data_IF_456926752518
#
_entry.id   IF_456926752518
#
_cell.length_a   1.000
_cell.length_b   1.000
_cell.length_c   1.000
_cell.angle_alpha   90.00
_cell.angle_beta   90.00
_cell.angle_gamma   90.00
#
_symmetry.space_group_name_H-M   'P 1'
#
loop_
_entity.id
_entity.type
_entity.pdbx_description
1 polymer ?
#
# COMPACT_ATOMS: atom_id res chain seq x y z
N UNK A 1 -12.37 -19.91 -69.92
CA UNK A 1 -11.63 -20.33 -68.49
C UNK A 1 -13.33 -21.06 -68.35
N UNK A 2 -13.38 -22.50 -68.35
CA UNK A 2 -14.35 -23.59 -68.14
C UNK A 2 -13.78 -25.46 -67.76
N UNK A 3 -12.72 -25.23 -67.41
CA UNK A 3 -12.07 -26.51 -66.44
C UNK A 3 -12.42 -26.57 -65.46
N UNK A 4 -13.15 -27.47 -64.76
CA UNK A 4 -12.43 -28.01 -63.24
C UNK A 4 -11.13 -28.00 -62.95
N UNK A 5 -10.42 -27.25 -62.17
CA UNK A 5 -9.21 -27.89 -61.48
C UNK A 5 -8.38 -27.16 -62.18
N UNK A 6 -8.96 -25.66 -62.78
CA UNK A 6 -7.65 -24.48 -63.50
C UNK A 6 -7.09 -24.19 -62.15
N UNK A 7 -5.63 -23.85 -63.02
CA UNK A 7 -4.96 -22.88 -62.03
C UNK A 7 -5.20 -21.75 -61.17
N UNK A 8 -5.19 -21.87 -60.00
CA UNK A 8 -6.26 -20.52 -58.69
C UNK A 8 -4.43 -19.41 -58.50
N UNK A 9 -3.77 -19.80 -58.82
CA UNK A 9 -3.18 -18.56 -58.79
C UNK A 9 -2.59 -17.76 -59.44
N UNK A 10 -1.97 -16.46 -59.87
CA UNK A 10 -1.17 -16.26 -60.99
C UNK A 10 -0.04 -16.88 -61.25
N UNK A 11 0.46 -16.95 -62.76
CA UNK A 11 1.32 -17.64 -63.45
C UNK A 11 2.85 -16.92 -62.62
N UNK A 12 3.66 -16.90 -61.93
CA UNK A 12 5.40 -16.50 -61.93
C UNK A 12 5.90 -17.06 -62.97
N UNK A 13 6.37 -16.37 -64.11
CA UNK A 13 7.65 -16.50 -65.58
C UNK A 13 8.72 -15.91 -65.20
N UNK A 14 9.74 -16.83 -65.49
CA UNK A 14 10.83 -16.35 -65.76
C UNK A 14 11.10 -14.81 -65.97
N UNK A 15 10.74 -14.91 -67.78
CA UNK A 15 10.90 -13.44 -68.77
C UNK A 15 9.80 -13.41 -69.83
N UNK A 16 8.34 -13.16 -69.28
CA UNK A 16 7.62 -13.33 -70.31
C UNK A 16 7.79 -12.00 -71.64
N UNK A 17 8.89 -11.26 -71.16
CA UNK A 17 8.77 -10.11 -71.80
C UNK A 17 10.09 -10.31 -73.15
N UNK A 18 10.66 -11.15 -72.69
CA UNK A 18 11.71 -11.60 -73.49
C UNK A 18 11.40 -13.29 -74.45
N UNK A 19 9.93 -13.88 -74.30
CA UNK A 19 9.12 -14.54 -75.01
C UNK A 19 10.02 -16.01 -73.88
N UNK A 20 10.22 -15.70 -72.39
CA UNK A 20 10.52 -17.04 -71.30
C UNK A 20 9.54 -17.58 -70.85
N UNK A 21 8.27 -17.82 -70.89
CA UNK A 21 7.12 -18.77 -70.43
C UNK A 21 7.27 -19.89 -69.26
N UNK A 22 8.28 -20.23 -68.81
CA UNK A 22 9.16 -20.84 -68.13
C UNK A 22 8.20 -20.87 -67.07
N UNK A 23 7.83 -21.49 -66.03
CA UNK A 23 7.62 -20.80 -64.36
C UNK A 23 8.72 -20.36 -63.46
N UNK A 24 8.72 -19.38 -63.17
CA UNK A 24 9.36 -19.61 -61.29
C UNK A 24 9.61 -20.48 -60.61
N UNK A 25 10.62 -20.94 -59.58
CA UNK A 25 10.55 -22.45 -58.93
C UNK A 25 9.14 -22.15 -57.82
N UNK A 26 8.93 -20.14 -57.43
CA UNK A 26 8.23 -20.73 -56.34
C UNK A 26 6.84 -19.84 -57.05
N UNK A 27 6.81 -20.44 -58.33
CA UNK A 27 5.55 -19.98 -59.21
C UNK A 27 4.46 -21.16 -58.31
N UNK A 28 3.14 -20.85 -57.68
CA UNK A 28 2.56 -21.32 -57.44
C UNK A 28 1.40 -21.93 -58.66
N UNK A 29 1.65 -22.50 -59.50
CA UNK A 29 1.04 -22.76 -60.70
C UNK A 29 2.39 -23.84 -60.90
N UNK A 30 2.88 -24.39 -60.54
CA UNK A 30 3.85 -25.52 -60.63
C UNK A 30 2.86 -27.16 -60.17
N UNK A 31 2.63 -28.21 -61.03
CA UNK A 31 2.24 -29.30 -60.57
C UNK A 31 0.54 -28.72 -60.58
N UNK A 32 0.23 -27.77 -60.89
CA UNK A 32 -1.37 -27.97 -60.21
C UNK A 32 -2.27 -27.59 -61.56
N UNK A 33 -1.99 -28.39 -62.08
CA UNK A 33 -2.67 -28.89 -63.86
C UNK A 33 -3.84 -30.07 -63.95
N UNK A 34 -4.15 -30.02 -64.75
CA UNK A 34 -5.11 -31.80 -65.10
C UNK A 34 -4.92 -32.67 -66.93
N UNK A 35 -5.06 -33.36 -66.66
CA UNK A 35 -4.99 -34.28 -67.99
C UNK A 35 -6.37 -34.10 -68.72
N UNK A 36 -7.29 -33.54 -68.38
CA UNK A 36 -8.63 -33.44 -69.26
C UNK A 36 -8.09 -32.44 -70.15
N UNK A 37 -8.11 -32.32 -71.15
CA UNK A 37 -8.15 -31.27 -72.80
C UNK A 37 -6.43 -31.20 -72.75
N UNK A 38 -5.43 -31.83 -72.26
CA UNK A 38 -4.18 -31.60 -72.50
C UNK A 38 -3.14 -31.95 -73.78
N UNK A 39 -2.59 -31.53 -74.44
CA UNK A 39 -2.27 -31.85 -75.51
C UNK A 39 -0.56 -32.80 -75.13
N UNK A 40 -0.56 -33.52 -76.31
CA UNK A 40 -0.07 -34.66 -76.13
C UNK A 40 1.75 -34.19 -75.83
N UNK A 41 2.07 -33.18 -75.85
CA UNK A 41 3.12 -32.18 -76.28
C UNK A 41 3.53 -30.90 -76.00
N UNK A 42 4.29 -30.05 -75.49
CA UNK A 42 4.22 -29.02 -74.74
C UNK A 42 4.99 -27.98 -76.33
N UNK A 43 4.76 -26.97 -76.41
CA UNK A 43 5.01 -25.85 -77.08
C UNK A 43 6.41 -26.31 -77.68
N UNK A 44 7.42 -26.68 -77.26
CA UNK A 44 8.92 -27.41 -77.93
C UNK A 44 8.90 -28.70 -78.06
N UNK A 45 8.10 -29.42 -78.10
CA UNK A 45 7.26 -30.78 -78.22
C UNK A 45 7.69 -31.98 -77.25
N UNK A 46 7.77 -31.74 -75.77
CA UNK A 46 8.38 -32.10 -75.07
C UNK A 46 6.99 -33.32 -74.66
N UNK A 47 7.04 -34.43 -74.55
CA UNK A 47 5.54 -35.28 -74.17
C UNK A 47 5.24 -34.92 -72.71
N UNK A 48 3.93 -34.44 -72.46
CA UNK A 48 3.02 -34.87 -71.17
C UNK A 48 2.80 -36.26 -70.90
N UNK A 49 2.27 -36.28 -69.80
CA UNK A 49 2.93 -35.74 -68.29
C UNK A 49 4.15 -35.96 -68.26
N UNK A 50 5.27 -34.94 -67.70
CA UNK A 50 6.53 -35.63 -67.64
C UNK A 50 6.76 -35.19 -65.99
N UNK A 51 7.17 -36.16 -65.21
CA UNK A 51 7.14 -36.18 -63.72
C UNK A 51 6.51 -36.97 -63.26
N UNK A 52 6.12 -36.82 -62.15
CA UNK A 52 4.32 -36.85 -60.91
C UNK A 52 2.96 -36.73 -60.91
N UNK A 53 3.21 -35.47 -61.91
CA UNK A 53 1.74 -34.78 -61.54
C UNK A 53 1.55 -34.02 -63.05
N UNK A 54 0.39 -34.27 -63.34
CA UNK A 54 -0.12 -33.84 -64.45
C UNK A 54 -0.01 -32.04 -64.52
N UNK A 55 1.25 -31.64 -65.41
CA UNK A 55 1.37 -30.05 -65.19
C UNK A 55 0.91 -29.79 -66.96
N UNK A 56 -0.82 -28.58 -66.62
CA UNK A 56 -1.02 -28.22 -68.48
C UNK A 56 -1.00 -26.44 -68.32
N UNK A 57 0.29 -26.32 -67.14
CA UNK A 57 0.18 -24.52 -67.85
C UNK A 57 2.07 -24.84 -68.34
N UNK A 58 2.09 -23.65 -68.87
CA UNK A 58 3.65 -22.98 -69.62
C UNK A 58 4.61 -24.06 -68.93
N UNK A 59 5.46 -24.51 -69.45
CA UNK A 59 6.61 -25.06 -68.84
C UNK A 59 7.00 -25.35 -67.76
N UNK A 60 7.29 -26.72 -67.54
CA UNK A 60 7.50 -27.28 -66.32
C UNK A 60 8.59 -26.85 -65.75
N UNK A 61 9.05 -26.62 -64.52
CA UNK A 61 10.01 -25.92 -64.37
C UNK A 61 11.85 -26.72 -64.49
N UNK A 62 12.38 -26.15 -66.04
CA UNK A 62 13.42 -26.70 -65.72
C UNK A 62 15.04 -26.39 -65.24
N UNK A 63 15.35 -26.46 -63.81
CA UNK A 63 16.56 -26.06 -63.59
C UNK A 63 17.45 -25.15 -64.70
N UNK A 64 17.84 -24.29 -64.23
CA UNK A 64 18.74 -23.86 -65.65
C UNK A 64 19.75 -22.72 -64.67
N UNK A 65 20.89 -22.88 -65.36
CA UNK A 65 22.17 -21.94 -64.62
C UNK A 65 21.52 -20.97 -64.72
N UNK A 66 22.54 -19.89 -63.24
CA UNK A 66 22.06 -18.49 -63.21
C UNK A 66 23.34 -18.02 -62.49
N UNK A 67 23.46 -16.92 -62.74
CA UNK A 67 25.15 -16.31 -61.79
C UNK A 67 24.42 -15.75 -60.41
N UNK A 68 25.08 -16.18 -59.33
CA UNK A 68 25.00 -15.85 -58.17
C UNK A 68 25.12 -14.46 -58.04
N UNK A 69 24.48 -13.28 -57.79
CA UNK A 69 25.03 -11.77 -57.87
C UNK A 69 25.78 -11.91 -56.21
N UNK A 70 26.68 -10.71 -56.77
CA UNK A 70 27.69 -9.99 -55.31
C UNK A 70 26.86 -8.94 -54.91
N UNK A 71 26.54 -9.32 -53.64
CA UNK A 71 26.04 -9.13 -52.32
C UNK A 71 26.37 -8.67 -51.29
N UNK A 72 27.61 -8.61 -51.02
CA UNK A 72 28.49 -8.10 -50.39
C UNK A 72 29.07 -6.91 -49.97
N UNK A 73 28.82 -6.00 -48.33
CA UNK A 73 28.98 -4.69 -48.59
C UNK A 73 27.50 -4.10 -49.01
N UNK A 74 26.64 -4.46 -49.31
CA UNK A 74 25.37 -4.52 -49.46
C UNK A 74 24.50 -4.55 -48.42
N UNK A 75 22.82 -3.94 -47.99
CA UNK A 75 22.27 -3.72 -47.29
C UNK A 75 21.52 -5.08 -47.03
N UNK A 76 21.02 -5.69 -46.23
CA UNK A 76 20.48 -6.88 -46.02
C UNK A 76 19.13 -7.26 -46.95
N UNK A 77 18.43 -5.71 -46.74
CA UNK A 77 17.17 -6.16 -47.55
C UNK A 77 17.39 -5.50 -49.50
N UNK A 78 18.60 -5.14 -49.66
CA UNK A 78 18.99 -4.85 -51.02
C UNK A 78 19.76 -6.03 -51.60
N UNK A 79 20.31 -6.84 -50.74
CA UNK A 79 20.93 -8.09 -51.14
C UNK A 79 19.85 -9.29 -51.68
N UNK A 80 18.65 -9.00 -50.46
CA UNK A 80 17.27 -9.89 -50.64
C UNK A 80 17.11 -9.36 -51.83
N UNK A 81 16.49 -8.75 -52.09
CA UNK A 81 16.14 -8.09 -53.50
C UNK A 81 16.54 -8.89 -54.70
N UNK A 82 18.07 -8.48 -55.03
CA UNK A 82 19.42 -9.08 -55.98
C UNK A 82 19.30 -10.70 -55.85
N UNK A 83 18.89 -10.83 -54.82
CA UNK A 83 19.22 -12.59 -54.76
C UNK A 83 17.86 -13.48 -55.30
N UNK A 84 16.32 -12.30 -55.22
CA UNK A 84 15.34 -13.01 -55.82
C UNK A 84 15.24 -12.47 -57.51
N UNK A 85 15.87 -11.43 -57.86
CA UNK A 85 15.74 -10.58 -59.29
C UNK A 85 16.45 -11.51 -60.23
N UNK A 86 17.70 -12.28 -58.93
CA UNK A 86 18.45 -13.83 -59.76
C UNK A 86 18.01 -14.79 -59.78
N UNK A 87 16.83 -15.10 -59.60
CA UNK A 87 15.60 -16.22 -60.07
C UNK A 87 16.33 -17.26 -58.36
N UNK A 88 17.36 -16.89 -57.88
CA UNK A 88 17.87 -17.30 -56.51
C UNK A 88 16.66 -17.19 -55.34
N UNK A 89 17.07 -18.00 -54.10
CA UNK A 89 16.19 -18.02 -53.12
C UNK A 89 16.73 -17.76 -51.91
N UNK A 90 16.40 -17.04 -51.16
CA UNK A 90 17.25 -16.44 -49.69
C UNK A 90 17.71 -17.61 -48.77
N UNK A 91 19.13 -17.91 -48.75
CA UNK A 91 19.36 -19.39 -47.69
C UNK A 91 18.98 -19.23 -46.05
N UNK A 92 19.98 -19.22 -45.41
CA UNK A 92 20.33 -19.13 -44.08
C UNK A 92 21.01 -18.21 -44.12
N UNK A 93 20.58 -17.09 -43.07
CA UNK A 93 20.93 -15.57 -42.61
C UNK A 93 21.32 -15.71 -41.24
N UNK A 94 22.72 -15.87 -40.89
CA UNK A 94 23.80 -15.61 -39.83
C UNK A 94 23.81 -14.76 -39.63
N UNK A 95 24.60 -14.04 -38.13
CA UNK A 95 24.72 -12.93 -37.90
C UNK A 95 26.07 -12.68 -36.89
N UNK A 96 27.24 -11.99 -36.83
CA UNK A 96 28.44 -11.83 -36.33
C UNK A 96 28.62 -10.63 -36.19
N UNK A 97 29.51 -10.02 -34.78
CA UNK A 97 29.67 -8.84 -34.65
C UNK A 97 31.12 -8.96 -35.70
N UNK A 98 31.02 -7.87 -36.52
CA UNK A 98 32.14 -6.82 -37.24
C UNK A 98 32.86 -5.40 -36.85
N UNK A 99 33.85 -5.27 -36.46
CA UNK A 99 34.58 -4.10 -36.23
C UNK A 99 34.15 -3.12 -37.49
N UNK A 100 34.65 -3.56 -38.58
CA UNK A 100 35.07 -2.90 -39.68
C UNK A 100 33.43 -2.72 -41.02
N UNK A 101 32.53 -3.52 -40.67
CA UNK A 101 31.18 -3.44 -41.20
C UNK A 101 30.31 -2.85 -40.64
N UNK A 102 29.45 -1.94 -41.49
CA UNK A 102 28.22 -1.88 -40.79
C UNK A 102 27.30 -2.66 -40.53
N UNK A 103 26.54 -2.43 -39.02
CA UNK A 103 25.46 -3.01 -38.53
C UNK A 103 24.18 -3.00 -40.23
N UNK A 104 24.04 -4.65 -40.06
CA UNK A 104 23.02 -4.58 -41.32
C UNK A 104 23.28 -5.18 -42.61
N UNK A 105 24.84 -5.10 -42.66
CA UNK A 105 25.49 -5.23 -44.24
C UNK A 105 25.78 -6.48 -44.22
N UNK A 106 25.76 -7.14 -45.57
CA UNK A 106 26.23 -8.46 -45.65
C UNK A 106 27.88 -8.02 -45.60
N UNK A 107 28.65 -9.39 -44.75
CA UNK A 107 29.85 -9.64 -44.68
C UNK A 107 30.50 -10.37 -45.81
N UNK A 108 29.60 -11.85 -46.18
CA UNK A 108 29.98 -12.59 -46.88
C UNK A 108 28.65 -13.87 -46.95
N UNK A 109 28.63 -14.60 -48.54
CA UNK A 109 27.79 -15.05 -48.99
C UNK A 109 28.17 -16.70 -49.93
N UNK A 110 26.95 -17.27 -49.66
CA UNK A 110 27.37 -18.62 -50.31
C UNK A 110 26.46 -19.35 -51.14
N UNK A 111 26.45 -19.33 -52.66
CA UNK A 111 27.52 -19.37 -53.22
C UNK A 111 28.02 -17.76 -53.10
N UNK A 112 29.59 -17.77 -53.51
CA UNK A 112 29.72 -16.33 -53.82
C UNK A 112 29.73 -15.97 -54.95
N UNK A 113 29.92 -14.86 -55.28
CA UNK A 113 28.93 -13.69 -56.04
C UNK A 113 30.14 -13.90 -57.38
N UNK A 114 29.43 -14.26 -58.37
CA UNK A 114 29.90 -14.65 -60.18
C UNK A 114 29.91 -15.91 -59.99
N UNK A 115 29.57 -17.24 -59.00
CA UNK A 115 29.28 -18.31 -59.07
C UNK A 115 27.72 -18.61 -59.98
N UNK A 116 28.30 -20.02 -61.18
CA UNK A 116 26.98 -20.76 -61.20
C UNK A 116 26.27 -20.99 -60.19
N UNK A 117 25.09 -20.80 -60.37
CA UNK A 117 24.26 -22.07 -59.34
C UNK A 117 23.02 -22.23 -60.45
N UNK A 118 21.97 -23.59 -59.45
CA UNK A 118 21.25 -24.01 -60.24
C UNK A 118 19.81 -22.73 -59.71
N UNK A 119 19.05 -22.62 -60.83
CA UNK A 119 17.76 -21.56 -60.20
C UNK A 119 16.95 -22.06 -59.22
N UNK A 120 16.79 -21.04 -58.38
CA UNK A 120 15.59 -21.49 -57.55
C UNK A 120 17.07 -22.55 -56.18
N UNK A 121 18.21 -22.48 -56.05
CA UNK A 121 18.88 -22.39 -55.24
C UNK A 121 19.18 -21.64 -54.36
N UNK A 122 19.67 -21.78 -52.79
CA UNK A 122 20.07 -21.00 -51.56
C UNK A 122 20.98 -20.36 -51.94
N UNK A 123 20.83 -19.00 -51.32
CA UNK A 123 22.12 -18.36 -50.84
C UNK A 123 22.38 -18.15 -49.58
N UNK A 124 23.08 -18.51 -49.08
CA UNK A 124 23.25 -17.96 -47.28
C UNK A 124 23.93 -16.90 -46.98
N UNK A 125 24.02 -15.96 -46.14
CA UNK A 125 24.32 -14.67 -45.71
C UNK A 125 24.81 -14.80 -44.84
N UNK A 126 25.71 -14.08 -43.94
CA UNK A 126 26.78 -13.55 -43.25
C UNK A 126 26.37 -12.44 -42.83
N UNK A 127 26.15 -11.75 -41.89
CA UNK A 127 25.21 -9.99 -41.57
C UNK A 127 25.81 -9.98 -40.69
N UNK A 128 26.83 -8.40 -40.69
CA UNK A 128 27.35 -7.61 -39.51
C UNK A 128 26.28 -7.20 -38.69
N UNK A 129 26.56 -7.30 -37.22
CA UNK A 129 25.64 -6.66 -35.97
C UNK A 129 26.47 -5.37 -35.50
N UNK A 130 27.80 -5.09 -36.31
CA UNK A 130 28.41 -3.93 -36.31
C UNK A 130 29.42 -4.11 -35.06
N UNK A 131 29.78 -3.19 -34.85
CA UNK A 131 31.18 -3.33 -33.18
C UNK A 131 30.34 -3.87 -32.34
N UNK A 132 31.12 -4.63 -31.79
CA UNK A 132 30.29 -5.30 -30.09
C UNK A 132 31.19 -4.23 -28.80
N UNK A 133 29.65 -4.01 -28.40
CA UNK A 133 30.06 -3.06 -27.07
C UNK A 133 29.84 -4.11 -26.17
N UNK A 134 30.69 -4.03 -25.25
CA UNK A 134 31.04 -4.79 -23.65
C UNK A 134 30.14 -3.84 -22.70
N UNK A 135 29.13 -4.90 -22.20
CA UNK A 135 28.40 -4.70 -21.25
C UNK A 135 29.11 -3.99 -19.36
N UNK A 136 29.20 -3.34 -19.06
CA UNK A 136 29.54 -2.30 -18.18
C UNK A 136 28.86 -3.60 -16.77
N UNK A 137 29.44 -3.43 -15.89
CA UNK A 137 29.26 -4.03 -14.90
C UNK A 137 28.99 -2.73 -13.74
N UNK A 138 27.46 -2.74 -13.33
CA UNK A 138 26.57 -1.85 -12.50
C UNK A 138 25.80 -2.44 -11.22
N UNK A 139 26.38 -3.78 -11.08
CA UNK A 139 25.89 -4.46 -9.56
C UNK A 139 26.31 -3.44 -8.34
N UNK A 140 25.11 -3.23 -7.31
CA UNK A 140 25.98 -2.42 -6.38
C UNK A 140 26.42 -1.05 -6.74
N UNK A 141 26.02 -0.34 -7.69
CA UNK A 141 26.42 1.35 -8.31
C UNK A 141 24.91 1.63 -8.07
N UNK A 142 24.27 2.95 -7.76
CA UNK A 142 23.67 3.20 -7.36
C UNK A 142 22.73 3.52 -8.81
N UNK A 143 21.50 3.57 -8.85
CA UNK A 143 20.67 3.61 -10.22
C UNK A 143 21.28 4.54 -11.14
N UNK A 144 21.17 6.10 -10.78
CA UNK A 144 21.89 6.96 -11.24
C UNK A 144 23.31 6.57 -12.09
N UNK A 145 24.27 6.51 -11.12
CA UNK A 145 25.83 6.10 -11.72
C UNK A 145 25.24 5.00 -12.69
N UNK A 146 24.46 3.26 -12.57
CA UNK A 146 24.33 2.62 -13.63
C UNK A 146 24.02 3.04 -14.46
N UNK A 147 23.05 3.74 -15.04
CA UNK A 147 22.58 4.75 -15.98
C UNK A 147 23.42 5.55 -16.88
N UNK A 148 24.30 6.33 -15.63
CA UNK A 148 25.55 7.17 -16.77
C UNK A 148 26.83 5.92 -17.27
N UNK A 149 26.63 4.66 -16.71
CA UNK A 149 27.88 3.80 -17.10
C UNK A 149 27.04 2.88 -18.48
N UNK A 150 26.21 2.78 -18.46
CA UNK A 150 25.45 2.10 -19.17
C UNK A 150 25.55 3.22 -20.62
N UNK A 151 24.68 4.64 -20.21
CA UNK A 151 25.24 5.59 -21.67
C UNK A 151 26.19 5.82 -22.16
N UNK A 152 27.29 6.08 -21.11
CA UNK A 152 28.48 6.01 -21.74
C UNK A 152 29.21 4.80 -22.15
N UNK A 153 28.18 3.65 -22.38
CA UNK A 153 29.44 2.56 -23.10
C UNK A 153 28.99 2.71 -24.52
N UNK A 154 27.92 3.48 -24.40
CA UNK A 154 26.83 3.29 -26.05
C UNK A 154 26.06 2.46 -26.04
N UNK A 155 25.19 1.77 -24.24
CA UNK A 155 23.59 1.15 -24.31
C UNK A 155 22.78 2.08 -24.19
N UNK A 156 21.64 1.53 -23.74
CA UNK A 156 20.82 2.08 -23.35
C UNK A 156 19.90 1.68 -22.31
N UNK A 157 19.64 2.74 -21.28
CA UNK A 157 18.76 1.91 -20.52
C UNK A 157 17.34 1.19 -20.57
N UNK A 158 17.24 -0.34 -20.67
CA UNK A 158 16.05 -0.69 -20.19
C UNK A 158 15.28 -0.79 -19.24
N UNK A 159 14.46 -1.89 -19.17
CA UNK A 159 13.02 -1.58 -18.01
C UNK A 159 14.06 -1.88 -16.43
N UNK A 160 13.29 -0.71 -15.49
CA UNK A 160 13.54 -0.79 -14.37
C UNK A 160 12.71 -1.16 -13.48
N UNK A 161 13.17 -2.87 -12.95
CA UNK A 161 12.58 -3.27 -11.77
C UNK A 161 12.98 -3.14 -10.34
N UNK A 162 11.96 -3.02 -9.01
CA UNK A 162 12.30 -3.72 -7.68
C UNK A 162 12.07 -3.88 -7.52
N UNK A 163 13.33 -4.42 -6.35
CA UNK A 163 12.85 -5.90 -4.89
C UNK A 163 13.53 -5.82 -3.78
N UNK A 164 12.84 -6.70 -3.32
CA UNK A 164 13.75 -6.21 -1.28
C UNK A 164 14.83 -7.22 -1.49
N UNK A 165 15.74 -6.80 -0.90
CA UNK A 165 16.84 -7.66 -0.98
C UNK A 165 17.69 -7.04 0.57
N UNK A 166 17.91 -8.09 1.51
CA UNK A 166 18.71 -7.50 3.02
C UNK A 166 19.93 -7.31 2.88
N UNK A 167 20.89 -7.33 1.19
CA UNK A 167 22.48 -7.26 1.88
C UNK A 167 22.57 -6.19 0.95
N UNK A 168 21.71 -5.76 -0.47
CA UNK A 168 21.88 -4.68 -1.09
C UNK A 168 21.43 -3.00 -0.42
N UNK A 169 21.61 -2.61 -0.26
CA UNK A 169 21.17 -1.19 -0.51
C UNK A 169 20.07 -0.67 -0.59
N UNK A 170 19.33 -0.05 -0.25
CA UNK A 170 17.83 0.72 -0.62
C UNK A 170 18.98 1.65 -1.82
N UNK A 171 17.75 1.48 -3.17
CA UNK A 171 18.13 2.40 -4.54
C UNK A 171 19.54 1.83 -5.36
N UNK A 172 19.88 0.91 -4.77
CA UNK A 172 21.63 0.15 -5.83
C UNK A 172 20.97 -0.30 -6.35
N UNK A 173 21.63 -1.24 -7.34
CA UNK A 173 21.50 -2.24 -8.54
C UNK A 173 21.94 -3.50 -8.10
N UNK A 174 20.86 -4.69 -7.49
CA UNK A 174 20.81 -5.58 -7.49
C UNK A 174 21.74 -6.65 -8.42
N UNK A 175 20.77 -6.65 -9.57
CA UNK A 175 21.04 -7.25 -10.51
C UNK A 175 20.92 -6.05 -12.11
N UNK A 176 21.56 -6.96 -13.28
CA UNK A 176 21.68 -6.46 -14.36
C UNK A 176 21.25 -7.71 -15.61
N UNK A 177 20.85 -7.14 -16.63
CA UNK A 177 20.44 -8.21 -17.81
C UNK A 177 21.07 -7.27 -19.40
N UNK A 178 21.56 -7.54 -19.80
CA UNK A 178 22.73 -8.52 -19.48
C UNK A 178 23.32 -9.03 -18.71
N UNK A 179 24.18 -9.84 -18.18
CA UNK A 179 25.42 -9.94 -17.81
C UNK A 179 26.60 -9.14 -17.85
N UNK A 180 27.59 -8.41 -16.91
CA UNK A 180 28.37 -7.80 -17.51
C UNK A 180 29.66 -8.37 -18.17
N UNK A 181 30.06 -7.72 -18.83
CA UNK A 181 31.47 -8.38 -19.96
C UNK A 181 30.75 -9.15 -21.17
N UNK A 182 29.35 -8.90 -21.36
CA UNK A 182 28.63 -9.77 -22.03
C UNK A 182 28.83 -8.38 -23.87
N UNK A 183 28.98 -9.37 -24.33
CA UNK A 183 29.26 -8.49 -25.85
C UNK A 183 28.11 -8.31 -26.87
N UNK A 184 27.18 -7.03 -26.77
CA UNK A 184 26.05 -6.74 -27.36
C UNK A 184 26.11 -5.96 -28.55
N UNK A 185 25.52 -5.62 -29.20
CA UNK A 185 25.14 -4.39 -30.39
C UNK A 185 25.00 -3.23 -29.88
N UNK A 186 25.80 -2.07 -30.27
CA UNK A 186 25.44 -0.47 -29.85
C UNK A 186 23.86 -0.51 -29.97
N UNK A 187 23.39 -0.03 -28.50
CA UNK A 187 22.37 0.34 -28.63
C UNK A 187 21.37 -0.19 -27.54
N UNK A 188 22.06 -1.59 -27.95
CA UNK A 188 21.23 -2.84 -26.70
C UNK A 188 20.94 -2.25 -25.17
N UNK A 189 19.38 -2.36 -24.75
CA UNK A 189 18.97 -2.44 -23.52
C UNK A 189 19.51 -3.35 -22.54
N UNK A 190 20.03 -2.02 -21.16
CA UNK A 190 20.25 -2.80 -20.02
C UNK A 190 19.60 -2.77 -19.18
N UNK A 191 18.62 -4.02 -18.73
CA UNK A 191 17.87 -3.80 -17.91
C UNK A 191 18.05 -3.79 -16.17
N UNK A 192 17.39 -3.46 -15.25
CA UNK A 192 18.02 -3.53 -14.01
C UNK A 192 16.75 -3.98 -13.08
N UNK A 193 17.75 -4.47 -12.37
CA UNK A 193 16.81 -4.84 -10.90
C UNK A 193 17.05 -3.96 -9.23
N UNK A 194 16.44 -2.80 -9.14
CA UNK A 194 17.19 -2.30 -7.84
C UNK A 194 16.43 -2.77 -6.46
N UNK A 195 17.44 -2.33 -5.57
CA UNK A 195 16.83 -2.59 -4.17
C UNK A 195 15.87 -2.22 -3.82
N UNK A 196 14.80 -2.31 -2.90
CA UNK A 196 14.41 -1.60 -2.07
C UNK A 196 14.60 -2.01 -0.84
N UNK A 197 15.61 -2.11 -0.57
CA UNK A 197 16.42 -2.78 0.98
C UNK A 197 15.42 -3.91 1.07
N UNK A 198 15.80 -4.77 2.72
CA UNK A 198 15.51 -5.71 3.34
C UNK A 198 13.60 -6.11 3.23
N UNK A 199 13.36 -6.68 3.49
CA UNK A 199 11.83 -6.84 3.52
C UNK A 199 11.26 -6.69 4.70
N UNK A 200 10.41 -5.53 4.68
CA UNK A 200 9.56 -5.36 5.57
C UNK A 200 8.80 -6.58 6.54
N UNK A 201 8.37 -6.49 7.85
CA UNK A 201 8.14 -7.29 8.76
C UNK A 201 7.24 -6.42 9.47
N UNK A 202 6.05 -6.74 9.48
CA UNK A 202 4.80 -6.51 10.28
C UNK A 202 4.90 -7.08 12.00
N UNK A 203 4.52 -5.98 12.56
CA UNK A 203 4.73 -5.81 14.10
C UNK A 203 3.50 -6.18 14.38
N UNK A 204 3.83 -7.73 15.09
CA UNK A 204 2.51 -8.18 15.98
C UNK A 204 2.14 -7.17 17.10
N UNK A 205 0.92 -7.41 17.36
CA UNK A 205 0.24 -7.24 18.52
C UNK A 205 0.41 -7.70 19.83
N UNK A 206 1.31 -6.89 20.71
CA UNK A 206 1.47 -7.38 22.08
C UNK A 206 1.06 -6.67 23.01
N UNK A 207 -0.10 -5.83 22.80
CA UNK A 207 -0.74 -5.64 24.01
C UNK A 207 -1.48 -6.46 24.95
N UNK A 208 -1.72 -6.31 25.91
CA UNK A 208 -2.40 -7.29 26.91
C UNK A 208 -1.76 -8.69 27.25
N UNK A 209 -0.77 -8.83 26.67
CA UNK A 209 0.39 -9.99 26.64
C UNK A 209 0.98 -9.72 28.44
N UNK A 210 1.80 -10.81 28.76
CA UNK A 210 2.48 -10.56 29.33
C UNK A 210 4.06 -10.03 28.93
N UNK A 211 5.13 -9.08 29.68
CA UNK A 211 6.16 -8.96 29.19
C UNK A 211 6.60 -9.89 28.42
N UNK A 212 7.27 -11.00 29.02
CA UNK A 212 7.76 -11.77 28.94
C UNK A 212 7.05 -12.36 27.47
N UNK A 213 5.99 -13.03 27.19
CA UNK A 213 5.01 -13.74 26.01
C UNK A 213 5.59 -12.07 25.23
N UNK A 214 5.72 -10.82 25.12
CA UNK A 214 5.84 -9.77 24.36
C UNK A 214 6.90 -10.03 23.36
N UNK A 215 7.98 -10.13 24.97
CA UNK A 215 9.60 -10.05 24.06
C UNK A 215 9.75 -11.05 23.16
N UNK A 216 9.33 -11.97 23.64
CA UNK A 216 9.32 -13.59 22.76
C UNK A 216 8.69 -13.44 20.98
N UNK A 217 7.35 -12.73 20.81
CA UNK A 217 6.64 -12.33 19.89
C UNK A 217 7.25 -11.35 19.00
N UNK A 218 7.88 -10.61 20.04
CA UNK A 218 8.67 -9.71 19.38
C UNK A 218 10.23 -10.12 18.55
N UNK A 219 10.73 -10.71 18.85
CA UNK A 219 11.51 -11.13 18.64
C UNK A 219 11.59 -12.27 17.62
N UNK A 220 10.72 -13.20 18.02
CA UNK A 220 10.33 -14.05 16.39
C UNK A 220 9.41 -13.34 15.25
N UNK A 221 9.06 -12.76 15.61
CA UNK A 221 8.64 -11.30 14.43
C UNK A 221 10.00 -10.80 13.51
N UNK A 222 11.42 -11.12 13.62
CA UNK A 222 12.44 -10.48 13.52
C UNK A 222 12.42 -8.97 13.74
N UNK A 223 11.92 -8.93 14.97
CA UNK A 223 12.47 -7.28 15.26
C UNK A 223 13.10 -7.33 16.69
N UNK A 224 13.29 -6.06 17.24
CA UNK A 224 14.18 -6.01 18.15
C UNK A 224 13.05 -5.39 19.41
N UNK A 225 13.35 -6.09 20.88
CA UNK A 225 13.00 -5.11 21.92
C UNK A 225 13.30 -3.86 22.36
N UNK A 226 12.29 -2.55 22.15
CA UNK A 226 12.86 -1.52 22.47
C UNK A 226 13.18 -0.58 23.88
N UNK A 227 12.58 0.46 23.98
CA UNK A 227 12.57 0.47 25.80
C UNK A 227 11.50 0.12 26.10
N UNK A 228 11.58 -0.61 27.51
CA UNK A 228 10.11 -0.94 28.01
C UNK A 228 10.38 0.07 29.40
N UNK A 229 9.55 0.58 29.15
CA UNK A 229 8.42 1.80 30.53
C UNK A 229 7.55 0.83 31.59
N UNK A 230 7.15 1.38 32.47
CA UNK A 230 6.35 0.92 33.58
C UNK A 230 5.23 2.07 33.40
N UNK A 231 4.05 1.64 33.64
CA UNK A 231 3.16 3.06 34.46
C UNK A 231 1.35 2.62 35.09
N UNK A 232 1.30 3.46 36.15
CA UNK A 232 0.24 2.11 36.53
C UNK A 232 -1.48 2.51 35.73
N UNK A 233 -2.24 1.15 35.59
CA UNK A 233 -3.25 1.20 35.03
C UNK A 233 -3.81 0.56 35.83
N UNK A 234 -5.43 1.00 35.96
CA UNK A 234 -6.32 -0.03 36.63
C UNK A 234 -7.32 -1.29 35.77
N UNK A 235 -6.56 -0.72 34.85
CA UNK A 235 -7.71 -1.99 33.77
C UNK A 235 -6.70 -3.19 33.33
N UNK A 236 -5.42 -2.71 33.15
CA UNK A 236 -4.25 -3.65 32.78
C UNK A 236 -3.76 -4.50 33.77
N UNK A 237 -3.87 -5.64 33.92
CA UNK A 237 -3.14 -6.48 35.23
C UNK A 237 -1.22 -6.56 35.13
N UNK A 238 -0.74 -6.02 36.46
CA UNK A 238 0.70 -5.71 36.59
C UNK A 238 1.44 -6.61 35.71
N UNK A 239 2.44 -6.81 34.91
CA UNK A 239 3.17 -7.31 34.21
C UNK A 239 2.69 -7.53 32.42
N UNK A 240 1.95 -6.85 32.24
CA UNK A 240 0.89 -6.83 31.05
C UNK A 240 1.16 -5.50 30.33
N UNK A 241 1.29 -5.54 28.78
CA UNK A 241 1.50 -4.28 28.27
C UNK A 241 0.17 -3.89 27.99
N UNK A 242 0.32 -2.50 28.73
CA UNK A 242 -0.35 -1.30 28.06
C UNK A 242 -0.66 -0.86 26.91
N UNK A 243 0.58 -0.47 26.44
CA UNK A 243 1.15 0.09 24.58
C UNK A 243 2.37 -0.89 24.42
N UNK A 244 2.59 -0.60 23.18
CA UNK A 244 3.27 -0.31 22.18
C UNK A 244 3.64 0.39 21.04
N UNK A 245 5.26 0.37 20.87
CA UNK A 245 4.88 1.63 19.63
C UNK A 245 6.50 0.88 19.20
N UNK A 246 6.39 0.90 17.38
CA UNK A 246 4.99 0.84 16.90
C UNK A 246 3.76 0.27 17.15
N UNK A 247 2.93 0.85 16.21
CA UNK A 247 1.23 -0.03 16.69
C UNK A 247 0.95 -1.56 16.15
N UNK A 248 0.65 -2.26 16.06
CA UNK A 248 0.28 -3.19 15.77
C UNK A 248 0.08 -3.29 14.20
N UNK A 249 0.63 -4.21 13.18
CA UNK A 249 0.38 -4.03 12.10
C UNK A 249 1.04 -3.47 10.74
N UNK A 250 1.63 -2.25 11.55
CA UNK A 250 2.82 -1.78 11.21
C UNK A 250 3.95 -2.28 10.38
N UNK A 251 4.65 -1.33 9.20
CA UNK A 251 5.63 -2.27 8.34
C UNK A 251 6.79 -1.90 8.81
N UNK A 252 7.78 -2.88 9.62
CA UNK A 252 8.95 -2.03 9.93
C UNK A 252 9.88 -3.07 9.30
N UNK A 253 11.50 -2.17 9.35
CA UNK A 253 12.71 -2.62 9.01
C UNK A 253 12.97 -3.99 9.92
N UNK A 254 13.07 -4.89 9.41
CA UNK A 254 13.66 -6.30 10.03
C UNK A 254 14.85 -5.40 11.33
N UNK A 255 14.96 -6.24 12.63
CA UNK A 255 15.78 -5.50 13.67
C UNK A 255 15.24 -4.59 14.43
N UNK A 256 14.40 -3.68 13.49
CA UNK A 256 13.67 -2.79 14.35
C UNK A 256 13.11 -2.33 15.40
N UNK A 257 13.18 -1.70 16.30
CA UNK A 257 12.77 -1.78 17.74
C UNK A 257 11.04 -1.71 17.94
N UNK A 258 10.44 -2.30 18.79
CA UNK A 258 9.16 -2.11 19.63
C UNK A 258 9.30 -1.84 20.97
N UNK A 259 9.13 -0.64 21.08
CA UNK A 259 9.21 -0.10 22.51
C UNK A 259 7.61 -0.49 23.34
N UNK A 260 7.92 -0.89 24.59
CA UNK A 260 6.95 -1.21 25.45
C UNK A 260 6.37 -0.62 26.50
N UNK A 261 5.11 -0.43 27.11
CA UNK A 261 4.76 0.33 28.04
C UNK A 261 4.09 -1.17 29.16
N UNK A 262 4.55 -0.56 30.09
CA UNK A 262 3.73 -2.56 31.37
C UNK A 262 3.51 -2.01 32.54
N UNK A 263 2.13 -2.25 32.51
CA UNK A 263 1.69 -2.42 34.20
C UNK A 263 2.06 -2.83 35.00
N UNK A 264 2.16 -1.62 36.04
CA UNK A 264 2.42 -1.96 37.26
C UNK A 264 0.95 -2.47 38.36
N UNK A 265 -0.11 -2.15 37.96
CA UNK A 265 -1.06 -2.66 38.20
C UNK A 265 -1.94 -1.04 38.75
N UNK A 266 -2.73 -1.05 39.70
CA UNK A 266 -3.76 -0.04 40.13
C UNK A 266 -2.31 1.31 40.50
N UNK A 267 -2.75 2.25 40.47
CA UNK A 267 -1.96 3.53 41.39
C UNK A 267 -2.64 3.02 42.17
N UNK A 268 -1.62 2.94 43.76
CA UNK A 268 -1.48 3.05 45.12
C UNK A 268 -1.81 4.25 46.12
N UNK A 269 -1.91 5.38 44.96
CA UNK A 269 -2.38 6.48 45.25
C UNK A 269 -4.00 7.11 45.07
N UNK A 270 -4.31 6.40 44.11
CA UNK A 270 -5.57 6.73 43.05
C UNK A 270 -6.99 6.05 44.58
N UNK A 271 -6.52 5.36 45.33
CA UNK A 271 -7.49 4.36 46.19
C UNK A 271 -7.67 5.08 47.33
N UNK A 272 -6.91 6.15 47.34
CA UNK A 272 -6.91 7.34 48.64
C UNK A 272 -7.80 8.67 47.74
N UNK A 273 -9.01 8.91 47.09
CA UNK A 273 -9.39 9.78 46.85
C UNK A 273 -10.24 10.73 48.25
N UNK A 274 -10.06 11.36 48.95
CA UNK A 274 -10.01 12.55 49.99
C UNK A 274 -11.85 12.04 50.08
N UNK A 275 -12.15 11.64 50.84
CA UNK A 275 -13.35 11.23 50.84
C UNK A 275 -14.04 12.70 50.90
N UNK A 276 -15.30 13.16 50.37
CA UNK A 276 -15.74 14.77 50.19
C UNK A 276 -15.77 15.31 51.29
N UNK A 277 -15.14 16.56 51.40
CA UNK A 277 -14.90 17.03 52.99
C UNK A 277 -16.41 17.37 53.10
N UNK A 278 -16.74 17.07 54.17
CA UNK A 278 -17.94 17.17 55.02
C UNK A 278 -18.31 18.42 55.04
N UNK A 279 -19.10 19.20 54.92
CA UNK A 279 -19.51 20.54 54.83
C UNK A 279 -18.82 21.39 55.65
N UNK A 280 -17.87 22.20 56.20
CA UNK A 280 -17.50 22.55 57.44
C UNK A 280 -18.60 23.86 58.02
N UNK A 281 -18.38 23.70 58.99
CA UNK A 281 -19.64 24.25 60.32
C UNK A 281 -19.70 25.77 59.87
N UNK A 282 -18.70 26.63 59.12
CA UNK A 282 -19.19 27.97 58.47
C UNK A 282 -19.98 27.84 57.27
N UNK A 283 -19.69 26.49 56.50
CA UNK A 283 -21.22 26.62 55.05
C UNK A 283 -22.34 25.93 55.21
N UNK A 284 -22.11 25.37 56.93
CA UNK A 284 -23.98 24.92 56.84
C UNK A 284 -24.15 26.00 57.35
N UNK A 285 -23.80 26.77 58.21
CA UNK A 285 -24.05 28.04 58.81
C UNK A 285 -24.63 29.24 58.08
N UNK A 286 -23.88 29.32 57.13
CA UNK A 286 -24.39 30.23 55.87
C UNK A 286 -25.07 29.94 54.70
N UNK A 287 -25.33 28.57 54.79
CA UNK A 287 -26.50 27.83 54.30
C UNK A 287 -27.83 27.94 54.98
N UNK A 288 -27.57 27.46 56.13
CA UNK A 288 -29.13 28.06 57.45
C UNK A 288 -29.39 29.58 57.34
N UNK A 289 -28.45 30.68 56.98
CA UNK A 289 -28.61 31.65 56.93
C UNK A 289 -29.39 32.46 56.06
N UNK A 290 -28.76 32.00 54.34
CA UNK A 290 -29.67 32.01 53.56
C UNK A 290 -30.70 31.50 53.35
N UNK A 291 -31.43 30.52 53.70
CA UNK A 291 -32.33 29.78 53.84
C UNK A 291 -33.35 30.41 54.48
N UNK A 292 -33.06 31.00 55.70
CA UNK A 292 -33.89 31.96 56.67
C UNK A 292 -33.87 33.43 55.90
N UNK A 293 -33.24 33.76 55.20
CA UNK A 293 -33.82 35.11 54.39
C UNK A 293 -34.42 35.13 53.16
N UNK A 294 -34.67 33.56 52.87
CA UNK A 294 -35.22 33.24 51.48
C UNK A 294 -36.71 33.27 52.02
N UNK A 295 -37.23 32.70 53.34
CA UNK A 295 -38.34 31.78 53.69
C UNK A 295 -38.86 33.54 54.46
N UNK A 296 -37.68 34.71 54.99
CA UNK A 296 -38.64 35.85 55.61
C UNK A 296 -38.41 36.93 54.27
N UNK A 297 -39.93 36.63 53.40
CA UNK A 297 -40.12 37.63 52.46
C UNK A 297 -40.43 38.47 52.90
N UNK A 298 -41.23 39.20 53.65
CA UNK A 298 -42.14 40.55 54.13
C UNK A 298 -40.36 41.57 54.93
N UNK A 299 -39.25 40.31 55.10
CA UNK A 299 -38.01 41.41 55.33
C UNK A 299 -38.12 41.57 57.32
N UNK A 300 -38.69 41.42 57.96
CA UNK A 300 -39.07 41.71 59.12
C UNK A 300 -38.23 41.40 60.14
N UNK A 301 -37.56 40.15 59.58
CA UNK A 301 -36.34 39.45 60.58
C UNK A 301 -37.20 38.25 60.98
N UNK A 302 -38.39 38.17 61.48
CA UNK A 302 -38.59 36.98 61.77
C UNK A 302 -39.77 35.72 60.27
N UNK A 303 -39.79 34.85 60.67
CA UNK A 303 -40.27 33.77 59.79
C UNK A 303 -41.64 33.22 60.50
N UNK A 304 -43.03 34.57 60.22
CA UNK A 304 -44.18 33.59 59.99
C UNK A 304 -44.53 32.36 60.22
N UNK A 305 -45.68 32.20 60.56
CA UNK A 305 -46.38 30.52 59.88
C UNK A 305 -47.10 30.71 58.71
N UNK A 306 -47.31 31.66 58.20
CA UNK A 306 -47.65 31.64 56.84
C UNK A 306 -46.55 31.52 55.89
N UNK A 307 -45.24 32.31 56.16
CA UNK A 307 -43.60 32.51 55.64
C UNK A 307 -43.23 30.72 55.74
N UNK A 308 -43.30 30.29 56.70
CA UNK A 308 -42.80 28.78 56.71
C UNK A 308 -43.63 28.36 56.08
N UNK A 309 -44.91 28.10 56.26
CA UNK A 309 -45.45 27.09 55.31
C UNK A 309 -45.54 27.70 53.89
N UNK A 310 -45.04 28.86 53.38
CA UNK A 310 -45.09 29.28 51.51
C UNK A 310 -43.65 28.59 51.33
N UNK A 311 -42.62 28.37 52.61
CA UNK A 311 -40.89 28.00 52.57
C UNK A 311 -41.50 26.40 52.58
N UNK A 312 -42.14 25.78 53.22
CA UNK A 312 -42.23 24.22 53.48
C UNK A 312 -44.16 23.81 53.03
N UNK A 313 -44.53 23.37 51.84
CA UNK A 313 -46.05 23.14 51.45
C UNK A 313 -46.23 21.92 52.59
N UNK A 314 -46.86 21.78 53.92
CA UNK A 314 -47.33 20.79 54.63
C UNK A 314 -46.65 20.76 56.17
N UNK A 315 -45.85 22.45 56.54
CA UNK A 315 -45.98 22.43 57.86
C UNK A 315 -47.04 22.31 58.56
N UNK A 316 -46.99 21.64 59.69
CA UNK A 316 -48.45 22.21 60.77
C UNK A 316 -48.17 23.34 61.80
N UNK A 317 -49.31 23.72 62.02
CA UNK A 317 -48.93 24.73 63.21
C UNK A 317 -48.61 23.71 64.43
N UNK A 318 -48.57 23.02 64.61
CA UNK A 318 -48.17 22.44 65.89
C UNK A 318 -46.78 21.88 66.24
N UNK A 319 -45.77 21.74 64.72
CA UNK A 319 -44.69 21.72 64.73
C UNK A 319 -44.34 23.43 64.67
N UNK A 320 -44.87 23.95 64.19
CA UNK A 320 -44.19 25.60 63.90
C UNK A 320 -44.14 26.00 65.68
N UNK A 321 -45.31 25.23 66.16
CA UNK A 321 -45.52 26.43 67.69
C UNK A 321 -44.60 25.46 68.58
N UNK A 322 -43.85 24.19 67.91
CA UNK A 322 -43.13 23.50 69.07
C UNK A 322 -41.44 24.09 68.25
N UNK A 323 -41.52 24.60 67.48
CA UNK A 323 -39.91 25.79 66.99
C UNK A 323 -40.08 26.75 67.62
N UNK A 324 -41.16 27.65 68.11
CA UNK A 324 -41.48 29.13 68.19
C UNK A 324 -41.39 28.77 69.81
N UNK A 325 -40.45 28.39 70.54
CA UNK A 325 -39.75 28.64 71.91
C UNK A 325 -40.27 29.75 72.76
N UNK A 326 -40.38 30.74 72.24
CA UNK A 326 -40.56 31.87 72.87
C UNK A 326 -41.90 32.34 72.96
N UNK A 327 -42.91 31.65 71.75
CA UNK A 327 -44.45 31.53 71.60
C UNK A 327 -44.88 32.71 71.29
N UNK A 328 -43.93 33.46 70.62
CA UNK A 328 -44.51 34.97 69.86
C UNK A 328 -45.25 34.85 68.67
N UNK A 329 -45.23 33.54 67.99
CA UNK A 329 -45.90 33.37 66.51
C UNK A 329 -45.23 33.14 65.46
N UNK A 330 -43.90 33.56 65.50
CA UNK A 330 -42.69 33.69 64.66
C UNK A 330 -41.78 33.28 64.79
N UNK A 331 -40.54 32.55 63.94
CA UNK A 331 -39.41 31.99 64.01
C UNK A 331 -38.40 32.79 64.07
N UNK A 332 -37.39 33.72 65.64
CA UNK A 332 -36.54 34.20 65.41
C UNK A 332 -35.50 33.51 64.59
N UNK A 333 -33.93 34.30 64.33
CA UNK A 333 -32.68 33.58 64.59
C UNK A 333 -32.08 33.31 65.32
N UNK A 334 -32.26 33.47 66.62
CA UNK A 334 -31.71 32.60 67.92
C UNK A 334 -32.43 31.53 67.94
N UNK A 335 -33.47 31.31 67.95
CA UNK A 335 -34.37 29.96 67.98
C UNK A 335 -34.18 28.79 66.64
N UNK A 336 -33.59 29.31 65.61
CA UNK A 336 -33.01 28.84 64.65
C UNK A 336 -31.26 28.50 64.84
N UNK A 337 -30.68 28.91 66.00
CA UNK A 337 -29.70 29.00 66.20
C UNK A 337 -28.55 29.59 65.11
N UNK A 338 -29.09 30.58 64.35
CA UNK A 338 -27.79 31.67 63.53
C UNK A 338 -27.52 32.56 64.04
N UNK A 339 -27.74 32.60 65.79
CA UNK A 339 -27.13 33.95 65.76
C UNK A 339 -25.86 33.17 66.99
N UNK A 340 -24.70 34.09 66.60
CA UNK A 340 -23.19 33.95 67.58
C UNK A 340 -23.09 34.36 69.04
N UNK A 341 -24.07 35.19 69.39
CA UNK A 341 -23.92 35.44 71.27
C UNK A 341 -25.18 35.16 71.70
N UNK A 342 -26.01 34.23 71.70
CA UNK A 342 -26.99 33.87 72.84
C UNK A 342 -26.26 32.86 73.81
N UNK A 343 -25.11 34.09 74.33
CA UNK A 343 -24.73 33.15 75.77
C UNK A 343 -25.94 33.20 76.38
N UNK A 344 -25.66 31.50 77.26
CA UNK A 344 -26.15 31.51 78.61
C UNK A 344 -27.57 30.61 78.12
N UNK A 345 -27.67 29.34 77.55
CA UNK A 345 -28.20 28.00 77.86
C UNK A 345 -26.98 27.50 78.93
N UNK A 346 -27.51 27.14 80.43
CA UNK A 346 -26.93 27.07 81.34
C UNK A 346 -25.69 25.99 81.13
N UNK A 347 -24.24 26.20 81.34
CA UNK A 347 -23.25 25.54 81.57
C UNK A 347 -23.31 23.85 80.41
N UNK A 348 -22.73 23.85 79.87
CA UNK A 348 -21.70 23.00 79.93
C UNK A 348 -20.93 23.41 78.08
N UNK A 349 -19.38 24.00 78.06
CA UNK A 349 -18.56 23.73 77.25
C UNK A 349 -18.16 22.76 76.70
N UNK A 350 -19.17 22.65 75.62
CA UNK A 350 -18.58 21.67 74.79
C UNK A 350 -19.73 21.86 73.69
N UNK A 351 -18.44 22.23 72.47
CA UNK A 351 -18.67 22.83 70.84
C UNK A 351 -20.47 21.82 70.45
N UNK A 352 -20.63 22.26 69.20
CA UNK A 352 -21.31 21.65 68.31
C UNK A 352 -20.59 20.22 67.66
N UNK A 353 -20.87 19.58 68.59
CA UNK A 353 -20.48 18.12 67.91
C UNK A 353 -21.69 17.29 67.61
N UNK A 354 -21.76 16.63 66.53
CA UNK A 354 -23.04 15.87 65.92
C UNK A 354 -23.91 15.28 67.12
N UNK A 355 -22.84 14.73 67.77
CA UNK A 355 -22.91 13.38 69.00
C UNK A 355 -24.15 14.41 69.89
N UNK A 356 -23.81 15.40 70.48
CA UNK A 356 -24.61 16.26 71.26
C UNK A 356 -26.04 16.57 70.68
N UNK A 357 -25.99 17.39 69.53
CA UNK A 357 -27.23 17.08 68.56
C UNK A 357 -27.93 16.23 68.78
N UNK A 358 -27.66 14.72 68.31
CA UNK A 358 -28.06 13.55 68.61
C UNK A 358 -28.87 13.36 69.90
N UNK A 359 -28.39 13.75 70.91
CA UNK A 359 -28.51 13.43 72.38
C UNK A 359 -29.70 14.40 73.23
N UNK A 360 -29.62 15.36 73.03
CA UNK A 360 -30.66 16.44 73.41
C UNK A 360 -31.97 16.46 72.87
N UNK A 361 -32.17 15.57 71.23
CA UNK A 361 -32.97 16.03 70.71
C UNK A 361 -33.34 14.88 69.69
N UNK A 362 -33.22 13.60 70.28
CA UNK A 362 -34.29 12.37 69.96
C UNK A 362 -35.78 13.28 69.47
N UNK A 363 -35.94 13.04 68.38
CA UNK A 363 -36.99 13.10 67.89
C UNK A 363 -37.73 14.13 67.18
N UNK A 364 -37.22 15.60 67.99
CA UNK A 364 -37.55 16.86 67.22
C UNK A 364 -36.44 17.27 66.07
N UNK A 365 -35.22 16.91 66.45
CA UNK A 365 -34.26 17.53 65.59
C UNK A 365 -33.66 17.40 64.30
N UNK A 366 -33.91 16.39 63.67
CA UNK A 366 -33.93 16.07 62.42
C UNK A 366 -35.28 17.15 61.59
N UNK A 367 -36.05 17.96 62.67
CA UNK A 367 -37.42 18.22 61.76
C UNK A 367 -37.42 19.98 61.65
N UNK A 368 -36.11 20.22 62.36
CA UNK A 368 -35.66 21.71 61.77
C UNK A 368 -34.46 22.02 60.92
N UNK A 369 -33.49 20.70 60.86
CA UNK A 369 -32.38 20.54 60.11
C UNK A 369 -33.14 20.60 58.80
N UNK A 370 -34.71 20.23 58.41
CA UNK A 370 -35.42 19.95 57.42
C UNK A 370 -36.18 20.85 56.84
N UNK A 371 -36.47 22.21 58.05
CA UNK A 371 -37.01 22.95 57.06
C UNK A 371 -36.28 23.76 56.13
N UNK A 372 -34.68 24.34 56.35
CA UNK A 372 -33.94 24.94 55.51
C UNK A 372 -32.99 24.36 55.11
N UNK A 373 -33.35 22.93 54.73
CA UNK A 373 -32.70 22.31 53.25
C UNK A 373 -33.62 22.71 52.24
N UNK A 374 -34.64 23.24 52.89
CA UNK A 374 -36.12 23.33 52.13
C UNK A 374 -36.25 25.10 51.10
N UNK A 375 -35.47 25.94 51.19
CA UNK A 375 -34.86 27.05 50.99
C UNK A 375 -33.52 26.71 49.23
N UNK A 376 -32.99 25.88 49.75
CA UNK A 376 -31.82 25.71 48.83
C UNK A 376 -32.19 25.24 47.33
N UNK A 377 -33.63 24.90 47.15
CA UNK A 377 -34.27 24.62 45.86
C UNK A 377 -34.82 25.04 45.17
N UNK A 378 -34.97 27.09 46.09
CA UNK A 378 -35.65 27.97 45.70
C UNK A 378 -35.11 28.51 44.38
N UNK A 379 -33.46 28.68 44.16
CA UNK A 379 -32.73 29.26 43.34
C UNK A 379 -31.86 28.69 42.59
N UNK A 380 -31.91 27.19 41.56
CA UNK A 380 -31.29 26.94 40.48
C UNK A 380 -32.43 27.32 39.60
N UNK A 381 -32.49 28.25 39.44
CA UNK A 381 -33.00 29.39 37.69
C UNK A 381 -32.64 30.24 38.22
N UNK A 382 -31.21 30.67 37.80
CA UNK A 382 -30.85 31.53 36.67
C UNK A 382 -29.92 30.22 35.79
#
# INVERSE_FOLDING_TARGET
MSGTGNIVGEPSFINPSLGDFRLRADSPCIDRGTSSGAPLVDLVGTVRPNGVGIDMGAYEYVPYSVFVPSVEGYLQAVATTAIREADLTLGAVTQTFDNSVPSGTIISQDPAGGAQAVSGSAVALLVSKGPAVVVPNVVGQTQASATTLITGAGLTLGTVTEAYNATVPVGQVISQTPAADTSVSAGYAVDLVVSKGPQPVSVPNVVGMTQSAAQTAITGADLAVGTVTEAYSATVPAGSVISQNPAAGAQAAPGSSVSLVVSKGPDPGEGEGEPPLAPTVEEVHALLAAGFNAADTNGDGRISYAEALAAIPGLTLAVFNELDTDGDGALGRAELGLDEEAGCFGCQKSGFTLMNLKRRLGDLFLAGLALSLLAVVGRRKA
#
